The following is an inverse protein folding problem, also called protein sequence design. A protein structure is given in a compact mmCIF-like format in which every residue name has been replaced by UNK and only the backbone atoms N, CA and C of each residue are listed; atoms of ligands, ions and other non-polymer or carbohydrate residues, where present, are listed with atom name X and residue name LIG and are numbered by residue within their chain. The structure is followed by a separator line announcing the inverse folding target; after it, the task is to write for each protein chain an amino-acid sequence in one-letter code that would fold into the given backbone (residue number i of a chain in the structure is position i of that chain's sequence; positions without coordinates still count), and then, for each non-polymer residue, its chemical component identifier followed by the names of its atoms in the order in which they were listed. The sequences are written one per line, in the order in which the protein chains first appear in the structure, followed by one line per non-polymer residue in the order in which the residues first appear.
data_IF_547050736093
#
_entry.id   IF_547050736093
#
_cell.length_a   1.000
_cell.length_b   1.000
_cell.length_c   1.000
_cell.angle_alpha   90.00
_cell.angle_beta   90.00
_cell.angle_gamma   90.00
#
_symmetry.space_group_name_H-M   'P 1'
#
loop_
_entity.id
_entity.type
_entity.pdbx_description
1 polymer ?
#
# COMPACT_ATOMS: atom_id res chain seq x y z
N UNK A 1 -33.29 -22.82 -8.62
CA UNK A 1 -32.36 -21.36 -9.12
C UNK A 1 -31.63 -21.56 -8.02
N UNK A 2 -30.47 -21.73 -7.84
CA UNK A 2 -29.67 -21.36 -6.62
C UNK A 2 -29.40 -19.90 -6.47
N UNK A 3 -29.67 -19.15 -5.93
CA UNK A 3 -29.21 -17.72 -5.96
C UNK A 3 -27.55 -17.51 -5.27
N UNK A 4 -26.94 -17.39 -6.39
CA UNK A 4 -25.67 -16.70 -6.18
C UNK A 4 -25.67 -15.80 -5.49
N UNK A 5 -24.66 -16.01 -4.37
CA UNK A 5 -24.48 -14.83 -3.65
C UNK A 5 -24.02 -13.54 -4.29
N UNK A 6 -23.97 -12.24 -3.74
CA UNK A 6 -23.82 -10.71 -4.33
C UNK A 6 -22.20 -10.97 -4.99
N UNK A 7 -21.04 -11.55 -4.02
CA UNK A 7 -19.90 -11.49 -4.01
C UNK A 7 -19.57 -12.78 -4.99
N UNK A 8 -20.53 -14.02 -4.76
CA UNK A 8 -20.16 -15.17 -5.63
C UNK A 8 -20.59 -14.66 -7.62
N UNK A 9 -21.58 -13.74 -7.84
CA UNK A 9 -21.84 -13.31 -9.16
C UNK A 9 -20.73 -12.39 -9.11
N UNK A 10 -20.40 -11.27 -8.41
CA UNK A 10 -19.18 -10.24 -8.74
C UNK A 10 -17.83 -11.55 -8.84
N UNK A 11 -17.29 -12.44 -8.49
CA UNK A 11 -16.38 -12.94 -8.87
C UNK A 11 -16.55 -14.18 -10.38
N UNK A 12 -17.75 -14.07 -10.55
CA UNK A 12 -17.97 -15.21 -11.76
C UNK A 12 -17.91 -14.52 -12.92
N UNK A 13 -17.72 -12.87 -12.64
CA UNK A 13 -17.42 -12.24 -14.18
C UNK A 13 -16.50 -12.93 -14.92
N UNK A 14 -16.79 -12.66 -16.46
CA UNK A 14 -15.58 -13.12 -17.44
C UNK A 14 -14.55 -12.35 -17.12
N UNK A 15 -13.26 -13.01 -17.05
CA UNK A 15 -12.27 -12.57 -16.33
C UNK A 15 -11.23 -13.02 -17.74
N UNK A 16 -10.39 -11.38 -18.24
CA UNK A 16 -9.10 -11.37 -19.38
C UNK A 16 -8.04 -11.59 -19.08
N UNK A 17 -7.61 -12.38 -19.14
CA UNK A 17 -5.83 -12.57 -19.16
C UNK A 17 -5.29 -11.32 -19.81
N UNK A 18 -4.54 -10.89 -19.20
CA UNK A 18 -3.83 -9.84 -20.07
C UNK A 18 -2.41 -10.57 -19.96
N UNK A 19 -2.32 -11.10 -22.10
CA UNK A 19 -0.71 -11.01 -22.03
C UNK A 19 -0.48 -10.31 -22.27
N UNK A 20 1.20 -10.26 -21.45
CA UNK A 20 2.33 -9.18 -22.05
C UNK A 20 2.97 -8.41 -21.21
N UNK A 21 2.57 -9.20 -19.52
CA UNK A 21 3.62 -9.43 -19.04
C UNK A 21 4.37 -10.91 -18.53
N UNK A 22 5.84 -10.81 -18.44
CA UNK A 22 6.19 -12.14 -17.80
C UNK A 22 5.40 -13.43 -17.31
N UNK A 23 5.28 -14.44 -17.68
CA UNK A 23 3.77 -15.08 -17.93
C UNK A 23 4.81 -16.43 -16.35
N UNK A 24 5.41 -15.84 -15.37
CA UNK A 24 6.72 -17.01 -14.89
C UNK A 24 5.32 -17.29 -13.83
N UNK A 25 4.68 -18.64 -13.20
CA UNK A 25 3.30 -19.19 -12.57
C UNK A 25 3.19 -18.36 -11.05
N UNK A 26 4.73 -17.33 -10.69
CA UNK A 26 5.16 -16.51 -9.14
C UNK A 26 4.28 -15.65 -9.86
N UNK A 27 4.64 -15.20 -10.77
CA UNK A 27 4.06 -13.67 -11.03
C UNK A 27 2.64 -13.24 -11.39
N UNK A 28 1.58 -13.58 -9.96
CA UNK A 28 0.26 -13.44 -10.21
C UNK A 28 0.14 -12.84 -11.18
N UNK A 29 -1.30 -13.57 -11.95
CA UNK A 29 -2.21 -13.49 -12.88
C UNK A 29 -2.97 -12.33 -12.77
N UNK A 30 -2.29 -10.94 -14.07
CA UNK A 30 -3.08 -9.78 -14.13
C UNK A 30 -4.50 -10.26 -14.65
N UNK A 31 -5.78 -9.90 -14.28
CA UNK A 31 -6.90 -10.45 -14.67
C UNK A 31 -7.80 -8.98 -14.65
N UNK A 32 -8.48 -8.96 -16.12
CA UNK A 32 -8.94 -7.69 -16.06
C UNK A 32 -10.69 -8.11 -16.05
N UNK A 33 -11.47 -7.28 -14.83
CA UNK A 33 -12.65 -7.79 -14.92
C UNK A 33 -13.53 -6.54 -15.92
N UNK A 34 -15.32 -6.91 -15.89
CA UNK A 34 -15.62 -6.14 -16.89
C UNK A 34 -16.17 -5.15 -15.71
N UNK A 35 -15.83 -4.82 -14.79
CA UNK A 35 -16.34 -3.79 -13.86
C UNK A 35 -14.82 -2.90 -13.88
N UNK A 36 -13.95 -2.95 -15.10
CA UNK A 36 -13.18 -2.24 -14.69
C UNK A 36 -11.93 -2.30 -14.15
N UNK A 37 -11.83 -3.36 -13.39
CA UNK A 37 -10.28 -3.81 -12.32
C UNK A 37 -9.54 -5.09 -12.84
N UNK A 38 -8.35 -4.31 -12.77
CA UNK A 38 -7.03 -5.37 -12.97
C UNK A 38 -6.76 -5.48 -11.57
N UNK A 39 -7.08 -7.05 -11.07
CA UNK A 39 -6.16 -7.72 -9.89
C UNK A 39 -4.96 -8.88 -10.16
N UNK A 40 -4.19 -8.69 -9.02
CA UNK A 40 -3.51 -9.97 -8.76
C UNK A 40 -4.29 -10.65 -8.07
N UNK A 41 -3.60 -11.54 -7.31
CA UNK A 41 -3.85 -13.01 -6.67
C UNK A 41 -2.87 -13.56 -6.12
N UNK A 42 -2.66 -13.42 -5.00
CA UNK A 42 -2.01 -14.25 -3.95
C UNK A 42 -2.70 -15.54 -3.10
N UNK A 43 -2.14 -16.39 -3.08
CA UNK A 43 -2.92 -17.69 -2.22
C UNK A 43 -1.38 -18.12 -1.24
N UNK A 44 -1.83 -18.15 -0.12
CA UNK A 44 -1.15 -18.77 0.79
C UNK A 44 -1.80 -19.67 1.55
N UNK A 45 -1.06 -20.68 1.37
CA UNK A 45 -1.73 -21.83 2.31
C UNK A 45 -1.32 -21.86 3.83
N UNK A 46 -2.11 -21.67 4.78
CA UNK A 46 -2.05 -21.73 6.09
C UNK A 46 -2.16 -23.03 6.71
N UNK A 47 -3.10 -24.02 6.08
CA UNK A 47 -3.47 -24.91 6.50
C UNK A 47 -4.57 -24.55 7.63
N UNK A 48 -5.01 -23.55 7.69
CA UNK A 48 -6.48 -23.04 8.59
C UNK A 48 -7.93 -23.87 7.94
N UNK A 49 -8.34 -24.21 8.71
CA UNK A 49 -9.95 -25.03 7.96
C UNK A 49 -10.82 -23.76 7.78
N UNK A 50 -12.12 -24.27 6.77
CA UNK A 50 -13.03 -23.25 6.41
C UNK A 50 -12.03 -22.27 5.83
N UNK A 51 -13.40 -21.42 5.69
CA UNK A 51 -13.37 -20.37 3.91
C UNK A 51 -11.94 -19.52 4.39
N UNK A 52 -11.13 -19.03 3.28
CA UNK A 52 -9.99 -18.46 2.74
C UNK A 52 -10.32 -16.80 3.65
N UNK A 53 -9.27 -16.86 4.37
CA UNK A 53 -9.71 -14.86 4.87
C UNK A 53 -8.80 -13.89 3.86
N UNK A 54 -9.70 -13.37 3.35
CA UNK A 54 -9.86 -12.27 1.56
C UNK A 54 -9.42 -10.84 2.18
N UNK A 55 -8.35 -10.72 2.12
CA UNK A 55 -7.91 -9.40 2.57
C UNK A 55 -7.52 -8.80 0.84
N UNK A 56 -8.09 -7.51 0.61
CA UNK A 56 -7.45 -6.68 -0.25
C UNK A 56 -6.91 -5.23 -0.28
N UNK A 57 -5.50 -5.42 -1.23
CA UNK A 57 -4.66 -4.29 -0.81
C UNK A 57 -5.16 -3.36 -2.36
N UNK A 58 -4.93 -1.96 -1.87
CA UNK A 58 -5.47 -0.53 -3.02
C UNK A 58 -4.34 0.07 -2.60
N UNK A 59 -3.27 0.87 -3.11
CA UNK A 59 -2.24 1.55 -3.21
C UNK A 59 -2.41 3.18 -4.09
N UNK A 60 -1.43 3.97 -3.68
CA UNK A 60 -0.82 4.96 -4.53
C UNK A 60 -2.74 5.50 -5.64
N UNK A 61 -3.76 6.36 -4.32
CA UNK A 61 -4.81 6.56 -5.23
C UNK A 61 -4.25 7.86 -5.75
N UNK A 62 -3.40 9.09 -4.81
CA UNK A 62 -3.46 10.41 -5.38
C UNK A 62 -4.87 11.25 -5.61
N UNK A 63 -5.31 10.88 -4.31
CA UNK A 63 -6.70 12.15 -4.53
C UNK A 63 -5.85 13.63 -4.84
N UNK A 64 -5.94 14.46 -5.54
CA UNK A 64 -5.38 15.19 -5.56
C UNK A 64 -6.64 16.64 -5.97
N UNK A 65 -7.10 17.21 -5.20
CA UNK A 65 -8.08 18.16 -4.94
C UNK A 65 -8.11 19.16 -3.90
N UNK A 66 -7.92 20.38 -4.26
CA UNK A 66 -8.34 21.42 -3.18
C UNK A 66 -9.31 22.30 -3.68
N UNK A 67 -10.36 22.16 -2.03
CA UNK A 67 -11.32 22.90 -2.14
C UNK A 67 -10.91 24.87 -2.37
N UNK A 68 -12.25 25.50 -1.27
CA UNK A 68 -12.00 26.80 -1.56
C UNK A 68 -11.35 27.42 0.08
N UNK A 69 -11.23 26.33 0.61
CA UNK A 69 -10.39 26.44 1.98
C UNK A 69 -9.22 25.96 1.73
N UNK A 70 -9.00 25.19 1.25
CA UNK A 70 -7.01 24.94 0.88
C UNK A 70 -6.44 25.89 0.26
N UNK A 71 -7.36 26.48 -0.88
CA UNK A 71 -7.36 27.64 -2.01
C UNK A 71 -6.59 29.33 -1.53
N UNK A 72 -7.16 29.13 0.28
CA UNK A 72 -6.79 30.52 1.08
C UNK A 72 -5.24 30.07 1.22
N UNK A 73 -4.74 29.01 1.43
CA UNK A 73 -3.62 28.73 1.80
C UNK A 73 -2.60 28.92 0.71
N UNK A 74 -1.14 29.98 0.52
CA UNK A 74 -0.61 29.96 -0.93
C UNK A 74 -0.20 28.59 -0.66
N UNK A 75 0.86 28.04 -0.02
CA UNK A 75 1.66 26.83 -0.20
C UNK A 75 0.59 25.47 -0.86
N UNK A 76 -0.90 25.61 -0.25
CA UNK A 76 -1.39 24.49 -1.01
C UNK A 76 -1.66 25.12 -2.67
N UNK A 77 -2.28 26.57 -2.83
CA UNK A 77 -2.68 27.21 -4.21
C UNK A 77 -1.31 27.02 -5.31
N UNK A 78 0.01 26.52 -4.34
CA UNK A 78 1.29 26.80 -5.19
C UNK A 78 1.49 25.48 -5.70
N UNK A 79 0.91 24.45 -4.63
CA UNK A 79 1.29 22.80 -4.63
C UNK A 79 0.46 22.71 -6.26
N UNK A 80 -1.39 23.11 -5.32
CA UNK A 80 -1.94 22.43 -6.60
C UNK A 80 -1.57 22.96 -8.37
N UNK A 81 -0.92 24.27 -8.32
CA UNK A 81 -0.57 24.82 -10.21
C UNK A 81 0.84 23.87 -10.59
N UNK A 82 1.86 23.59 -9.21
CA UNK A 82 2.75 22.35 -9.92
C UNK A 82 1.87 21.30 -10.03
N UNK A 83 1.11 20.63 -9.23
CA UNK A 83 0.21 19.06 -9.63
C UNK A 83 -0.50 19.20 -10.54
N UNK A 84 -1.27 20.25 -11.41
CA UNK A 84 -2.36 20.56 -12.09
C UNK A 84 -2.33 19.49 -13.90
N UNK A 85 -1.05 18.98 -13.86
CA UNK A 85 -1.09 17.49 -15.04
C UNK A 85 -1.55 16.67 -14.85
N UNK A 86 -1.81 16.33 -13.22
CA UNK A 86 -2.91 15.49 -12.71
C UNK A 86 -4.38 16.21 -12.47
N UNK A 87 -5.19 15.39 -12.97
CA UNK A 87 -6.48 16.28 -13.00
C UNK A 87 -7.46 15.97 -11.83
N UNK A 88 -8.19 17.24 -11.25
CA UNK A 88 -8.87 16.85 -10.16
C UNK A 88 -10.05 16.02 -10.08
N UNK A 89 -9.54 14.98 -9.36
CA UNK A 89 -10.53 13.73 -8.97
C UNK A 89 -10.08 12.60 -10.42
N UNK A 90 -9.25 12.56 -10.53
CA UNK A 90 -8.38 11.74 -11.69
C UNK A 90 -8.91 10.24 -11.43
N UNK A 91 -8.21 10.20 -10.06
CA UNK A 91 -8.18 8.66 -9.56
C UNK A 91 -9.73 7.96 -9.06
N UNK A 92 -10.77 8.97 -9.18
CA UNK A 92 -11.90 8.48 -8.64
C UNK A 92 -12.61 7.54 -9.01
N UNK A 93 -12.49 7.27 -10.42
CA UNK A 93 -13.43 6.16 -11.16
C UNK A 93 -12.20 4.67 -10.82
N UNK A 94 -11.33 4.91 -11.01
CA UNK A 94 -10.45 3.65 -10.60
C UNK A 94 -10.84 3.59 -9.41
N UNK A 95 -10.55 4.17 -8.33
CA UNK A 95 -10.53 4.07 -6.85
C UNK A 95 -12.38 2.72 -6.72
N UNK A 96 -13.33 4.26 -7.38
CA UNK A 96 -14.73 3.43 -7.22
C UNK A 96 -14.82 2.48 -7.74
N UNK A 97 -13.85 2.18 -8.64
CA UNK A 97 -13.81 0.23 -9.15
C UNK A 97 -12.95 -0.76 -7.92
N UNK A 98 -12.08 0.10 -7.73
CA UNK A 98 -11.40 -0.58 -6.66
C UNK A 98 -12.00 -0.91 -5.66
N UNK A 99 -12.72 -0.12 -4.92
CA UNK A 99 -13.41 -0.28 -4.01
C UNK A 99 -14.65 -1.32 -3.94
N UNK A 100 -15.52 -1.03 -4.96
CA UNK A 100 -16.56 -1.62 -5.66
C UNK A 100 -16.29 -3.36 -5.43
N UNK A 101 -14.84 -3.81 -5.81
CA UNK A 101 -14.32 -5.03 -6.04
C UNK A 101 -14.25 -5.48 -4.74
N UNK A 102 -13.50 -4.56 -3.42
CA UNK A 102 -13.15 -4.87 -2.31
C UNK A 102 -14.05 -5.03 -1.15
N UNK A 103 -15.45 -4.65 -1.78
CA UNK A 103 -16.28 -4.74 -0.48
C UNK A 103 -16.74 -5.81 0.09
N UNK A 104 -16.16 -7.00 -0.52
CA UNK A 104 -16.56 -8.14 0.16
C UNK A 104 -15.35 -8.98 0.91
N UNK A 105 -13.83 -8.46 0.58
CA UNK A 105 -12.98 -9.02 1.35
C UNK A 105 -13.07 -8.95 2.85
N UNK A 106 -12.50 -9.38 3.76
CA UNK A 106 -12.64 -9.30 5.20
C UNK A 106 -11.81 -8.05 5.89
N UNK A 107 -10.74 -7.84 5.33
CA UNK A 107 -10.00 -6.42 5.05
C UNK A 107 -9.67 -5.49 4.27
N UNK A 108 -9.92 -4.47 4.22
CA UNK A 108 -9.01 -3.36 3.10
C UNK A 108 -8.01 -3.00 3.65
N UNK A 109 -6.86 -2.82 2.71
CA UNK A 109 -6.14 -1.74 3.19
C UNK A 109 -5.66 -1.21 1.73
N UNK A 110 -4.88 0.05 1.87
CA UNK A 110 -4.39 0.86 1.62
C UNK A 110 -2.64 1.08 2.04
N UNK A 111 -2.16 1.24 0.90
CA UNK A 111 -0.33 1.25 1.25
C UNK A 111 -0.21 2.30 0.77
N UNK A 112 -0.99 3.60 1.29
CA UNK A 112 0.10 5.20 0.87
C UNK A 112 -0.19 5.81 -0.18
N UNK A 113 -0.17 6.81 -0.15
CA UNK A 113 -0.07 7.89 -1.14
C UNK A 113 -1.76 7.84 -1.88
N UNK A 114 -2.66 7.56 -0.60
CA UNK A 114 -3.78 8.11 -0.85
C UNK A 114 -4.17 9.68 -1.45
N UNK A 115 -3.33 10.57 -0.65
CA UNK A 115 -3.13 11.85 -1.12
C UNK A 115 -2.30 12.07 -1.42
N UNK A 116 -2.51 12.79 -3.02
CA UNK A 116 -1.63 13.68 -3.35
C UNK A 116 -0.49 14.53 -2.97
N UNK A 117 -1.71 15.88 -1.95
CA UNK A 117 -0.61 16.33 -1.07
C UNK A 117 -1.75 16.09 -0.23
N UNK A 118 -0.85 16.51 1.64
CA UNK A 118 -1.98 17.04 2.53
C UNK A 118 -3.13 17.91 2.13
N UNK A 119 -4.28 18.04 2.09
CA UNK A 119 -5.08 19.50 1.60
C UNK A 119 -6.91 18.92 2.45
N UNK A 120 -7.49 20.02 2.69
CA UNK A 120 -8.68 19.46 3.27
C UNK A 120 -9.25 18.79 2.17
N UNK A 121 -9.40 19.49 1.09
CA UNK A 121 -10.09 18.97 -0.07
C UNK A 121 -10.23 17.41 -0.21
N UNK A 122 -8.90 16.90 -0.58
CA UNK A 122 -7.98 15.18 -0.73
C UNK A 122 -8.38 14.66 0.31
N UNK A 123 -8.81 15.26 1.93
CA UNK A 123 -8.77 14.41 2.90
C UNK A 123 -10.73 13.82 2.93
N UNK A 124 -11.35 15.20 2.63
CA UNK A 124 -12.69 14.70 2.09
C UNK A 124 -12.95 13.73 1.15
N UNK A 125 -12.36 13.90 0.05
CA UNK A 125 -12.42 12.59 -0.98
C UNK A 125 -11.83 11.30 -0.20
N UNK A 126 -10.89 11.49 0.48
CA UNK A 126 -10.71 10.14 1.30
C UNK A 126 -12.12 9.53 2.77
N UNK A 127 -12.70 10.40 3.04
CA UNK A 127 -13.39 10.22 3.64
C UNK A 127 -14.71 9.52 3.05
N UNK A 128 -14.84 10.49 1.76
CA UNK A 128 -15.96 9.65 0.84
C UNK A 128 -16.29 8.91 0.25
N UNK A 129 -14.70 8.37 -0.12
CA UNK A 129 -14.75 7.39 -1.21
C UNK A 129 -14.09 6.00 -0.51
N UNK A 130 -13.56 6.24 0.75
CA UNK A 130 -13.02 5.03 1.07
C UNK A 130 -13.97 4.96 2.27
N UNK A 131 -13.59 5.89 3.36
CA UNK A 131 -14.31 5.18 4.96
C UNK A 131 -15.86 5.42 4.90
N UNK A 132 -16.74 6.22 3.90
CA UNK A 132 -17.71 5.96 4.10
C UNK A 132 -18.72 4.69 3.21
N UNK A 133 -17.76 4.27 2.49
CA UNK A 133 -17.83 2.96 1.82
C UNK A 133 -17.37 1.56 2.70
N UNK A 134 -15.93 2.00 3.18
CA UNK A 134 -15.49 0.92 4.30
C UNK A 134 -14.93 1.81 5.51
N UNK A 135 -15.48 1.54 6.31
CA UNK A 135 -15.15 2.22 7.40
C UNK A 135 -14.33 1.67 8.36
N UNK A 136 -14.33 0.32 8.29
CA UNK A 136 -12.57 -0.09 8.57
C UNK A 136 -11.08 -0.30 7.81
N UNK A 137 -11.60 -0.15 6.74
CA UNK A 137 -9.98 0.65 5.52
C UNK A 137 -9.19 0.60 6.45
N UNK A 138 -7.91 0.10 6.21
CA UNK A 138 -6.92 1.17 6.93
C UNK A 138 -5.57 1.22 5.91
N UNK A 139 -5.55 2.11 6.29
CA UNK A 139 -4.43 3.05 5.30
C UNK A 139 -3.33 3.08 5.95
N UNK A 140 -2.07 2.49 5.36
CA UNK A 140 -1.21 3.06 5.85
C UNK A 140 -0.44 4.38 4.89
N UNK A 141 0.56 4.97 5.48
CA UNK A 141 0.67 6.41 5.01
C UNK A 141 1.82 6.14 4.18
N UNK A 142 2.42 6.84 2.99
CA UNK A 142 3.33 7.44 2.13
C UNK A 142 3.34 8.99 2.49
N UNK A 143 4.68 9.37 1.30
CA UNK A 143 5.24 10.45 1.30
C UNK A 143 4.18 11.49 1.29
N UNK A 144 4.03 11.37 0.18
CA UNK A 144 2.39 12.25 -0.09
C UNK A 144 1.81 12.82 0.86
N UNK A 145 1.15 11.86 1.85
CA UNK A 145 0.13 12.34 2.77
C UNK A 145 1.35 13.21 4.23
N UNK A 146 2.24 13.01 3.47
CA UNK A 146 2.71 13.90 5.07
C UNK A 146 3.80 15.24 3.84
N UNK A 147 3.36 15.50 2.43
CA UNK A 147 3.81 16.59 1.50
C UNK A 147 2.95 17.47 1.57
N UNK A 148 3.08 18.68 1.46
CA UNK A 148 1.99 20.40 1.24
C UNK A 148 2.73 21.01 -0.03
N UNK A 149 4.06 20.75 -0.26
CA UNK A 149 4.70 21.44 -1.44
C UNK A 149 6.07 20.05 -2.04
N UNK A 150 4.69 20.19 -3.23
CA UNK A 150 5.64 19.14 -4.09
C UNK A 150 5.96 19.60 -5.27
N UNK A 151 7.33 19.22 -6.11
CA UNK A 151 7.88 19.56 -6.65
C UNK A 151 8.28 20.84 -6.63
N UNK A 152 8.77 21.78 -5.68
CA UNK A 152 8.92 22.84 -5.69
C UNK A 152 9.95 23.50 -5.47
N UNK A 153 10.93 22.17 -5.38
CA UNK A 153 12.63 22.96 -4.75
C UNK A 153 12.60 24.08 -3.18
N UNK A 154 11.07 24.00 -2.94
CA UNK A 154 11.57 24.54 -1.66
C UNK A 154 11.30 23.81 -0.12
N UNK A 155 11.74 24.13 0.85
CA UNK A 155 11.21 23.02 1.91
C UNK A 155 9.85 23.58 2.15
N UNK A 156 9.10 22.53 3.05
CA UNK A 156 8.38 22.63 3.57
C UNK A 156 8.03 23.69 4.85
N UNK A 157 7.18 24.63 4.92
CA UNK A 157 7.26 25.50 6.00
C UNK A 157 7.23 25.19 7.45
N UNK A 158 6.68 23.97 7.67
CA UNK A 158 6.26 23.37 8.60
C UNK A 158 7.07 22.03 8.64
N UNK A 159 7.06 21.16 10.35
CA UNK A 159 8.02 20.05 10.50
C UNK A 159 7.49 19.07 10.35
N UNK A 160 8.00 18.14 9.67
CA UNK A 160 7.61 16.46 9.12
C UNK A 160 6.67 16.30 10.87
N UNK A 161 6.89 16.31 12.10
CA UNK A 161 6.07 16.26 13.15
C UNK A 161 4.88 17.19 13.37
N UNK A 162 4.79 18.38 12.82
CA UNK A 162 4.05 19.04 12.79
C UNK A 162 2.40 18.40 11.57
N UNK A 163 3.35 18.15 10.48
CA UNK A 163 2.50 17.57 9.50
C UNK A 163 1.92 16.24 9.84
N UNK A 164 2.74 15.02 10.80
CA UNK A 164 1.94 13.85 11.14
C UNK A 164 1.19 14.41 12.35
N UNK A 165 1.52 15.27 12.96
CA UNK A 165 0.13 15.57 13.64
C UNK A 165 -1.36 16.03 13.10
N UNK A 166 -1.20 16.91 12.29
CA UNK A 166 -2.19 17.23 11.65
C UNK A 166 -3.16 16.11 10.74
N UNK A 167 -2.15 15.08 10.06
CA UNK A 167 -3.09 14.12 9.32
C UNK A 167 -3.34 12.79 10.78
N UNK A 168 -2.75 12.83 12.05
CA UNK A 168 -3.55 12.19 12.61
C UNK A 168 -4.62 12.61 13.37
N UNK A 169 -5.20 14.39 13.42
CA UNK A 169 -6.05 14.94 13.90
C UNK A 169 -7.17 14.20 13.08
N UNK A 170 -7.36 13.91 11.69
CA UNK A 170 -8.26 13.86 10.46
C UNK A 170 -8.14 12.25 10.19
N UNK A 171 -7.36 11.51 10.32
CA UNK A 171 -7.09 9.88 10.12
C UNK A 171 -7.53 8.83 11.12
N UNK A 172 -8.36 7.95 10.55
CA UNK A 172 -9.19 7.45 11.58
C UNK A 172 -8.34 6.51 12.60
N UNK A 173 -7.19 6.16 11.99
CA UNK A 173 -6.65 4.91 13.19
C UNK A 173 -5.22 5.60 13.05
N UNK A 174 -4.22 5.21 14.16
CA UNK A 174 -2.76 5.61 14.02
C UNK A 174 -2.37 5.80 12.81
N UNK A 175 -1.73 6.48 12.12
CA UNK A 175 -1.11 7.09 10.97
C UNK A 175 0.64 6.42 10.89
N UNK A 176 0.68 5.70 12.36
CA UNK A 176 1.77 5.06 11.95
C UNK A 176 2.12 3.69 12.36
N UNK A 177 1.12 3.04 12.80
CA UNK A 177 0.96 1.67 12.97
C UNK A 177 -0.21 1.46 12.74
N UNK A 178 -0.53 0.16 12.45
CA UNK A 178 -1.95 -0.36 12.60
C UNK A 178 -1.99 -2.36 12.56
N UNK A 179 -2.27 -2.88 13.69
CA UNK A 179 -2.07 -3.99 14.29
C UNK A 179 -4.04 -4.38 13.62
N UNK A 180 -4.15 -5.69 13.51
CA UNK A 180 -5.85 -6.29 13.26
C UNK A 180 -5.58 -7.74 13.02
N UNK A 181 -6.10 -8.85 14.32
CA UNK A 181 -6.57 -9.91 13.83
C UNK A 181 -7.58 -10.12 13.21
N UNK A 182 -7.62 -11.00 12.09
CA UNK A 182 -8.93 -11.17 10.93
C UNK A 182 -8.89 -13.01 11.07
N UNK A 183 -10.63 -12.91 11.73
CA UNK A 183 -10.99 -14.32 11.79
C UNK A 183 -10.04 -15.13 12.85
N UNK A 184 -9.66 -14.77 14.10
CA UNK A 184 -8.18 -15.34 14.53
C UNK A 184 -7.37 -15.81 13.74
N UNK A 185 -6.99 -15.58 12.75
CA UNK A 185 -6.11 -16.32 11.87
C UNK A 185 -5.11 -15.87 10.90
N UNK A 186 -5.24 -14.55 10.61
CA UNK A 186 -4.26 -13.81 9.97
C UNK A 186 -4.51 -12.27 10.90
N UNK A 187 -3.12 -12.09 10.81
CA UNK A 187 -2.89 -10.52 11.63
C UNK A 187 -2.56 -9.65 10.74
N UNK A 188 -3.09 -8.66 10.02
CA UNK A 188 -2.81 -7.45 9.45
C UNK A 188 -1.96 -6.37 9.91
N UNK A 189 -0.94 -5.88 9.70
CA UNK A 189 0.52 -4.80 9.83
C UNK A 189 0.43 -3.99 9.09
N UNK A 190 -0.22 -2.72 9.40
CA UNK A 190 -0.03 -1.19 8.18
C UNK A 190 0.85 -0.69 8.82
N UNK A 191 2.03 -0.96 8.61
CA UNK A 191 2.74 0.58 9.28
C UNK A 191 3.62 1.59 8.01
N UNK A 192 3.76 2.89 8.44
CA UNK A 192 4.55 3.55 8.01
C UNK A 192 5.98 3.65 7.87
N UNK A 193 6.52 3.75 6.53
CA UNK A 193 7.95 3.69 6.01
C UNK A 193 8.36 4.64 5.37
N UNK A 194 7.40 5.69 5.51
CA UNK A 194 7.81 7.01 4.34
C UNK A 194 9.42 7.27 4.45
N UNK A 195 10.39 8.23 3.57
CA UNK A 195 11.42 8.54 3.44
C UNK A 195 12.36 7.54 3.87
N UNK A 196 11.74 5.85 3.93
CA UNK A 196 12.48 5.02 4.65
C UNK A 196 13.51 4.73 6.33
N UNK A 197 12.07 5.48 6.68
CA UNK A 197 12.07 5.64 8.55
C UNK A 197 11.15 4.75 9.05
N UNK A 198 11.24 4.05 10.07
CA UNK A 198 10.74 3.79 11.19
C UNK A 198 10.68 3.92 12.29
N UNK A 199 9.95 4.62 13.40
CA UNK A 199 9.82 4.84 14.86
C UNK A 199 10.21 4.10 15.46
N UNK A 200 10.68 4.29 16.67
CA UNK A 200 11.00 3.36 17.62
C UNK A 200 10.01 2.10 17.94
N UNK A 201 8.79 3.39 18.34
CA UNK A 201 7.44 2.76 18.86
C UNK A 201 7.09 2.08 17.76
N UNK A 202 7.23 1.55 16.86
CA UNK A 202 6.82 0.79 15.36
C UNK A 202 7.69 -0.45 15.57
N UNK A 203 8.92 -0.48 15.94
CA UNK A 203 9.43 -1.46 16.47
C UNK A 203 9.06 -2.52 17.78
N UNK A 204 8.58 -1.73 18.72
CA UNK A 204 8.05 -2.50 19.93
C UNK A 204 6.88 -2.85 19.18
N UNK A 205 6.05 -2.33 18.88
CA UNK A 205 4.61 -2.76 18.71
C UNK A 205 4.95 -4.03 17.90
N UNK A 206 5.71 -3.85 16.49
CA UNK A 206 5.62 -5.18 15.63
C UNK A 206 6.71 -6.59 16.16
N UNK A 207 7.82 -6.03 17.43
CA UNK A 207 8.21 -6.97 17.89
C UNK A 207 7.37 -7.76 19.06
N UNK A 208 5.71 -6.92 19.46
CA UNK A 208 5.15 -7.91 19.92
C UNK A 208 4.16 -8.83 19.60
N UNK A 209 3.81 -7.87 18.02
CA UNK A 209 2.61 -8.47 16.97
C UNK A 209 3.17 -9.61 16.59
N UNK A 210 4.33 -9.55 16.77
CA UNK A 210 5.38 -11.07 15.98
C UNK A 210 5.13 -12.22 16.93
N UNK A 211 5.60 -11.79 18.43
CA UNK A 211 5.47 -12.54 18.86
C UNK A 211 4.19 -13.00 19.45
N UNK A 212 3.16 -12.57 19.38
CA UNK A 212 1.78 -12.52 19.20
C UNK A 212 1.35 -13.99 18.74
N UNK A 213 2.03 -13.37 17.01
CA UNK A 213 1.39 -13.99 15.87
C UNK A 213 2.09 -15.47 16.33
N UNK A 214 2.97 -15.62 16.66
CA UNK A 214 3.90 -17.02 17.02
C UNK A 214 3.40 -17.89 18.04
N UNK A 215 2.78 -16.82 19.67
CA UNK A 215 2.06 -18.25 20.18
C UNK A 215 0.63 -18.38 19.66
N UNK A 216 0.37 -17.87 18.84
CA UNK A 216 -1.70 -17.98 18.31
C UNK A 216 -1.42 -18.80 17.17
N UNK A 217 -0.31 -18.85 16.49
CA UNK A 217 -0.14 -19.33 14.87
C UNK A 217 -1.08 -18.63 13.62
N UNK A 218 -0.65 -17.54 14.10
CA UNK A 218 -1.13 -16.88 13.01
C UNK A 218 -0.08 -16.37 11.60
N UNK A 219 -1.09 -16.22 10.59
CA UNK A 219 -0.49 -15.96 9.52
C UNK A 219 -0.14 -14.22 9.38
N UNK A 220 1.03 -13.51 9.45
CA UNK A 220 0.99 -12.28 9.65
C UNK A 220 1.17 -11.87 7.72
N UNK A 221 0.84 -10.68 7.76
CA UNK A 221 0.72 -10.00 6.17
C UNK A 221 1.38 -8.65 6.36
N UNK A 222 2.22 -8.23 6.02
CA UNK A 222 3.17 -6.44 5.92
C UNK A 222 2.41 -5.57 5.41
N UNK A 223 1.94 -4.80 5.61
CA UNK A 223 1.88 -3.55 4.81
C UNK A 223 2.44 -2.21 4.70
N UNK A 224 3.13 -1.49 4.19
CA UNK A 224 3.50 -0.82 4.08
C UNK A 224 3.76 0.14 2.41
N UNK A 225 4.31 1.55 2.37
CA UNK A 225 4.04 2.17 0.94
C UNK A 225 5.33 1.41 0.28
N UNK A 226 6.66 2.18 1.20
CA UNK A 226 7.65 1.85 0.53
C UNK A 226 7.85 0.35 0.11
N UNK A 227 8.92 -0.19 -0.65
CA UNK A 227 9.15 -1.52 -0.63
C UNK A 227 10.54 -1.74 -0.10
N UNK A 228 10.80 -2.93 0.68
CA UNK A 228 12.51 -3.00 1.43
C UNK A 228 13.62 -3.91 0.38
N UNK A 229 14.49 -3.70 0.65
CA UNK A 229 15.82 -4.58 -0.05
C UNK A 229 15.44 -5.61 0.32
N UNK A 230 15.47 -6.13 -0.78
CA UNK A 230 15.31 -7.81 -1.09
C UNK A 230 16.97 -8.46 -0.47
N UNK A 231 18.10 -8.18 -0.68
CA UNK A 231 19.41 -8.89 -0.02
C UNK A 231 19.98 -9.20 -1.40
N UNK A 232 19.49 -9.33 -2.86
CA UNK A 232 19.78 -9.80 -3.55
C UNK A 232 19.88 -8.51 -4.80
N UNK A 233 21.22 -8.93 -5.41
CA UNK A 233 21.81 -7.98 -6.53
C UNK A 233 21.11 -7.87 -7.72
N UNK A 234 20.59 -8.57 -8.16
CA UNK A 234 19.47 -8.36 -9.41
C UNK A 234 18.36 -7.68 -9.48
N UNK A 235 18.08 -7.85 -7.93
CA UNK A 235 16.90 -6.66 -7.65
C UNK A 235 17.21 -5.29 -7.80
N UNK A 236 18.49 -5.14 -8.01
CA UNK A 236 19.39 -3.67 -7.70
C UNK A 236 18.40 -2.29 -8.45
N UNK A 237 17.75 -3.23 -9.66
CA UNK A 237 16.80 -2.01 -10.41
C UNK A 237 15.84 -2.95 -10.63
N UNK A 238 14.60 -2.28 -10.07
CA UNK A 238 13.33 -2.85 -10.26
C UNK A 238 12.90 -1.36 -11.74
N UNK A 239 11.93 -1.79 -12.26
CA UNK A 239 11.53 -0.87 -13.41
C UNK A 239 10.54 0.04 -12.66
N UNK A 240 10.60 1.10 -12.49
CA UNK A 240 9.79 2.20 -12.30
C UNK A 240 9.53 3.47 -13.41
N UNK A 241 8.24 3.41 -13.34
CA UNK A 241 7.76 4.71 -13.78
C UNK A 241 8.28 6.18 -14.10
N UNK A 242 8.93 6.37 -13.10
CA UNK A 242 9.64 7.55 -11.94
C UNK A 242 11.05 7.30 -12.77
N UNK A 243 11.24 8.01 -13.26
CA UNK A 243 12.98 8.65 -14.34
C UNK A 243 12.46 10.13 -13.26
N UNK A 244 13.31 10.31 -11.67
CA UNK A 244 13.54 11.70 -11.33
C UNK A 244 14.49 11.94 -11.94
N UNK A 245 15.07 13.13 -12.21
CA UNK A 245 16.25 13.51 -13.02
C UNK A 245 17.29 12.48 -13.88
N UNK A 246 16.46 11.47 -14.10
CA UNK A 246 18.03 10.59 -14.73
C UNK A 246 18.05 9.36 -13.89
N UNK A 247 17.63 9.38 -12.76
CA UNK A 247 17.99 8.09 -11.41
C UNK A 247 16.99 7.49 -11.85
N UNK A 248 17.06 6.35 -12.38
CA UNK A 248 15.80 5.35 -12.39
C UNK A 248 15.93 4.93 -10.20
N UNK A 249 14.72 5.33 -9.87
CA UNK A 249 14.55 4.47 -8.15
C UNK A 249 14.68 2.79 -8.50
N UNK A 250 15.81 2.07 -7.62
CA UNK A 250 16.25 0.69 -7.67
C UNK A 250 16.16 0.44 -6.01
N UNK A 251 15.95 -0.85 -5.95
CA UNK A 251 15.90 -1.51 -4.22
C UNK A 251 17.36 -1.04 -3.28
N UNK A 252 18.44 -0.49 -4.48
CA UNK A 252 19.46 0.48 -3.44
C UNK A 252 18.99 1.14 -2.72
N UNK A 253 17.98 2.35 -2.92
CA UNK A 253 17.74 3.14 -1.77
C UNK A 253 16.77 2.46 -0.84
N UNK A 254 16.08 1.50 -0.91
CA UNK A 254 14.94 0.90 -0.06
C UNK A 254 15.41 0.57 1.22
N UNK A 255 14.70 0.75 2.38
CA UNK A 255 15.41 0.23 3.47
C UNK A 255 15.80 -1.08 3.91
N UNK A 256 17.50 -1.14 4.04
CA UNK A 256 18.30 -2.49 4.65
C UNK A 256 19.05 -2.83 3.59
N UNK A 257 19.05 -1.81 2.33
CA UNK A 257 20.31 -1.63 1.33
C UNK A 257 21.53 -1.39 1.74
N UNK A 258 22.47 -2.19 1.82
CA UNK A 258 23.56 -1.25 2.27
C UNK A 258 24.70 -0.22 2.02
N UNK A 259 23.59 0.26 0.75
CA UNK A 259 24.28 1.49 0.13
C UNK A 259 23.62 2.57 0.68
N UNK A 260 22.46 2.39 1.32
CA UNK A 260 21.92 3.13 2.08
C UNK A 260 22.08 3.70 3.72
N UNK A 261 22.25 4.84 4.19
CA UNK A 261 22.59 5.43 5.80
C UNK A 261 21.00 4.90 6.30
N UNK A 262 20.82 4.00 6.76
CA UNK A 262 19.50 3.76 7.31
C UNK A 262 20.01 4.20 8.89
N UNK A 263 18.96 4.64 9.36
CA UNK A 263 19.00 4.79 11.27
C UNK A 263 18.96 2.78 11.76
N UNK A 264 19.26 3.29 12.93
CA UNK A 264 19.75 1.95 13.96
C UNK A 264 18.13 1.41 14.16
N UNK A 265 17.13 2.38 14.41
CA UNK A 265 15.60 1.98 14.20
C UNK A 265 15.46 0.99 12.98
N UNK A 266 15.43 1.77 11.35
CA UNK A 266 15.50 1.45 10.76
C UNK A 266 15.95 -0.20 9.74
N UNK A 267 17.32 -0.19 10.47
CA UNK A 267 18.15 -1.54 10.73
C UNK A 267 17.38 -2.57 12.09
N UNK A 268 17.16 -2.20 12.70
CA UNK A 268 16.68 -3.20 13.40
C UNK A 268 15.20 -3.63 12.89
N UNK A 269 14.41 -3.10 12.69
CA UNK A 269 13.25 -3.37 12.11
C UNK A 269 13.26 -3.68 10.57
N UNK A 270 13.89 -3.61 9.67
CA UNK A 270 14.44 -4.82 8.91
C UNK A 270 15.06 -5.91 9.01
N UNK A 271 15.89 -6.10 10.03
CA UNK A 271 16.59 -7.24 11.04
C UNK A 271 14.91 -7.90 11.41
N UNK A 272 14.10 -7.61 11.85
CA UNK A 272 13.52 -8.03 12.82
C UNK A 272 12.75 -8.81 11.61
N UNK A 273 12.20 -8.08 10.40
CA UNK A 273 11.03 -8.63 9.17
C UNK A 273 12.00 -9.83 8.97
N UNK A 274 13.14 -9.79 8.39
CA UNK A 274 13.92 -10.90 7.62
C UNK A 274 14.04 -11.76 9.03
N UNK A 275 13.97 -11.92 9.80
CA UNK A 275 14.42 -13.15 10.69
C UNK A 275 13.04 -13.52 11.42
N UNK A 276 11.81 -13.36 10.46
CA UNK A 276 10.30 -13.62 11.09
C UNK A 276 9.81 -13.83 10.21
N UNK A 277 9.90 -14.58 8.76
CA UNK A 277 9.40 -15.67 7.82
C UNK A 277 8.81 -16.80 7.97
N UNK A 278 9.04 -17.28 9.55
CA UNK A 278 8.09 -18.15 10.22
C UNK A 278 6.80 -17.83 10.21
N UNK A 279 6.56 -16.42 10.48
CA UNK A 279 4.94 -15.76 10.93
C UNK A 279 4.86 -14.60 9.65
N UNK A 280 5.42 -14.13 8.98
CA UNK A 280 5.36 -12.93 7.66
C UNK A 280 5.25 -13.87 6.66
N UNK A 281 4.19 -13.87 5.90
CA UNK A 281 3.85 -14.48 4.85
C UNK A 281 3.70 -13.31 3.46
N UNK A 282 3.74 -12.67 3.57
CA UNK A 282 3.82 -11.83 2.29
C UNK A 282 4.29 -9.93 2.94
N UNK A 283 5.00 -9.19 1.72
CA UNK A 283 5.52 -7.84 2.08
C UNK A 283 4.45 -7.40 0.80
N UNK A 284 3.39 -6.52 1.11
CA UNK A 284 2.54 -5.71 0.28
C UNK A 284 3.07 -3.97 0.22
N UNK A 285 3.76 -3.42 -0.95
CA UNK A 285 3.51 -2.36 -1.36
C UNK A 285 3.19 -1.84 -2.54
N UNK A 286 2.85 -0.26 -2.59
CA UNK A 286 3.08 0.79 -3.52
C UNK A 286 4.17 1.50 -4.00
N UNK A 287 4.05 2.68 -4.44
CA UNK A 287 5.01 3.84 -4.41
C UNK A 287 6.00 3.56 -5.35
N UNK A 288 6.32 2.36 -6.07
CA UNK A 288 6.80 2.46 -7.74
C UNK A 288 5.63 2.57 -8.28
N UNK A 289 4.53 2.85 -8.62
CA UNK A 289 3.10 2.58 -9.53
C UNK A 289 3.69 1.92 -10.64
N UNK A 290 3.94 0.61 -10.39
CA UNK A 290 4.34 -0.50 -11.58
C UNK A 290 4.16 -1.51 -10.50
N UNK A 291 3.91 -2.77 -10.96
CA UNK A 291 3.77 -4.00 -10.79
C UNK A 291 4.53 -4.79 -10.96
N UNK A 292 5.46 -5.05 -9.47
CA UNK A 292 6.59 -5.61 -9.42
C UNK A 292 6.08 -6.78 -8.13
N UNK A 293 6.97 -7.95 -8.44
CA UNK A 293 6.95 -9.25 -7.50
C UNK A 293 8.78 -9.37 -7.38
N UNK A 294 8.85 -9.41 -6.23
CA UNK A 294 10.27 -9.84 -5.61
C UNK A 294 10.22 -10.85 -4.00
N UNK A 295 11.41 -10.68 -3.93
CA UNK A 295 11.55 -12.30 -2.66
C UNK A 295 12.69 -11.60 -1.96
N UNK A 296 12.17 -11.19 -0.89
CA UNK A 296 12.98 -11.24 0.20
C UNK A 296 14.01 -11.62 0.80
N UNK A 297 15.46 -12.19 0.84
CA UNK A 297 16.50 -12.67 1.68
C UNK A 297 15.53 -12.92 3.28
N UNK A 298 15.31 -14.01 3.67
CA UNK A 298 15.19 -14.27 5.28
C UNK A 298 15.68 -15.60 5.56
N UNK A 299 17.43 -15.12 5.97
CA UNK A 299 18.01 -16.42 6.26
C UNK A 299 17.96 -17.64 5.13
N UNK A 300 17.70 -18.90 5.82
CA UNK A 300 17.68 -20.13 4.74
C UNK A 300 16.20 -19.92 3.63
N UNK A 301 15.48 -18.69 3.99
CA UNK A 301 14.05 -18.70 3.30
C UNK A 301 13.89 -17.29 2.46
N UNK A 302 12.51 -17.05 1.67
CA UNK A 302 12.27 -16.00 1.36
C UNK A 302 11.05 -15.64 1.77
N UNK A 303 10.80 -13.72 2.00
CA UNK A 303 9.48 -13.43 2.20
C UNK A 303 8.93 -12.70 1.07
N UNK A 304 7.71 -13.26 0.06
CA UNK A 304 7.35 -12.52 -0.96
C UNK A 304 7.10 -11.08 -0.86
N UNK A 305 7.34 -10.53 -1.72
CA UNK A 305 7.33 -8.90 -1.35
C UNK A 305 6.37 -8.76 -2.99
N UNK A 306 5.39 -7.94 -2.83
CA UNK A 306 4.97 -7.74 -3.53
C UNK A 306 4.51 -6.11 -3.87
N UNK A 307 4.54 -5.08 -4.89
CA UNK A 307 4.49 -3.96 -5.34
C UNK A 307 3.44 -3.90 -6.42
N UNK A 308 2.17 -3.09 -5.86
CA UNK A 308 0.88 -2.82 -6.67
C UNK A 308 1.07 -1.84 -7.94
N UNK A 309 0.50 -1.97 -8.48
CA UNK A 309 0.51 -0.71 -9.55
C UNK A 309 -0.68 0.46 -8.90
N UNK A 310 -0.27 1.62 -8.83
CA UNK A 310 -1.14 2.99 -8.59
C UNK A 310 -2.09 3.20 -9.23
N UNK A 311 -3.12 3.58 -8.94
CA UNK A 311 -4.48 4.12 -9.58
C UNK A 311 -4.79 5.22 -9.73
N UNK A 312 -3.54 6.50 -10.04
CA UNK A 312 -3.43 7.54 -10.27
C UNK A 312 -3.77 8.00 -11.63
N UNK A 313 -3.82 7.23 -12.49
CA UNK A 313 -3.67 7.76 -14.08
C UNK A 313 -4.53 7.26 -15.04
N UNK A 314 -4.93 5.66 -14.30
CA UNK A 314 -6.19 5.62 -15.10
C UNK A 314 -7.50 5.44 -15.57
N UNK A 315 -8.27 6.39 -14.74
CA UNK A 315 -9.54 7.20 -14.40
C UNK A 315 -10.60 6.70 -14.20
N UNK A 316 -10.48 5.41 -15.18
CA UNK A 316 -11.74 4.77 -14.74
C UNK A 316 -11.14 3.13 -14.14
N UNK A 317 -9.99 2.98 -14.64
CA UNK A 317 -9.69 1.59 -13.60
C UNK A 317 -9.12 1.42 -12.73
N UNK A 318 -9.77 0.56 -11.50
CA UNK A 318 -9.28 0.18 -10.18
C UNK A 318 -7.54 -1.01 -10.52
N UNK A 319 -6.66 -0.73 -9.45
CA UNK A 319 -5.23 -1.92 -9.63
C UNK A 319 -5.95 -2.06 -8.48
N UNK A 320 -5.90 -3.74 -7.55
CA UNK A 320 -6.15 -4.22 -6.25
C UNK A 320 -5.37 -5.79 -6.55
N UNK A 321 -4.89 -6.54 -5.31
CA UNK A 321 -4.18 -7.28 -4.95
C UNK A 321 -5.08 -7.68 -4.26
N UNK A 322 -5.59 -8.88 -4.66
CA UNK A 322 -6.48 -9.86 -3.66
C UNK A 322 -5.28 -11.00 -3.01
N UNK A 323 -5.76 -10.97 -1.79
CA UNK A 323 -4.90 -11.92 -0.89
C UNK A 323 -5.77 -13.04 -0.32
N UNK A 324 -5.15 -14.02 -0.70
CA UNK A 324 -6.47 -14.81 0.08
C UNK A 324 -5.26 -16.26 1.05
N UNK A 325 -5.88 -16.11 2.24
CA UNK A 325 -5.12 -17.19 3.46
C UNK A 325 -6.12 -18.22 3.80
N UNK A 326 -5.61 -19.36 3.63
CA UNK A 326 -6.51 -20.74 3.29
C UNK A 326 -5.99 -21.33 4.45
#
# INVERSE_FOLDING_TARGET
MDSMTEKQRYFSQPVERITGMDDTPERSLFRLTESGVYFREHRISAGHPGDPVEIVQITDVHFNYCDDIDLQNPELAYTKECRKWLADGASVGGIKNAMGFAKFADQIVITGDTLDYLSHGAMEMTKTYIWDVEPTAILAIGGHELTRQMQTGRPNETTLESRYADLQREWKHDVSYVSRVIRERVMVIAMDNDCGRYRPEQFEKLTADLAEARSKGYVVLLFQHEPIDTGRPEDACCPTLWECDGASYNFRHCIGSPERNDSETAKAVYRLITSSADVIRGIYCGHLHSAYYTEVIAGDTVIPQYVLEGNPYNGQVGHVMRILVE
#
